data_IF_162081512946
#
_entry.id   IF_162081512946
#
_cell.length_a   1.000
_cell.length_b   1.000
_cell.length_c   1.000
_cell.angle_alpha   90.00
_cell.angle_beta   90.00
_cell.angle_gamma   90.00
#
_symmetry.space_group_name_H-M   'P 1'
#
loop_
_entity.id
_entity.type
_entity.pdbx_description
1 polymer ?
#
# COMPACT_ATOMS: atom_id res chain seq x y z
N UNK A 1 51.51 43.10 39.58
CA UNK A 1 50.20 42.62 38.92
C UNK A 1 50.27 41.95 37.53
N UNK A 2 49.81 40.48 37.88
CA UNK A 2 50.08 39.29 37.34
C UNK A 2 48.12 39.36 36.79
N UNK A 3 47.87 38.95 35.55
CA UNK A 3 46.58 39.43 34.66
C UNK A 3 46.23 37.92 34.37
N UNK A 4 45.61 37.14 35.78
CA UNK A 4 44.91 35.71 34.99
C UNK A 4 43.75 35.33 33.64
N UNK A 5 44.16 35.19 32.76
CA UNK A 5 43.48 35.23 31.54
C UNK A 5 42.68 33.72 31.94
N UNK A 6 41.30 33.88 31.96
CA UNK A 6 39.99 32.77 32.24
C UNK A 6 40.11 32.16 30.50
N UNK A 7 40.41 30.93 30.90
CA UNK A 7 40.19 30.07 29.45
C UNK A 7 38.79 29.47 29.61
N UNK A 8 37.70 29.84 28.79
CA UNK A 8 36.69 29.47 28.86
C UNK A 8 36.76 27.99 28.00
N UNK A 9 36.37 26.57 27.92
CA UNK A 9 36.02 25.52 27.45
C UNK A 9 34.84 25.37 27.18
N UNK A 10 34.54 25.78 25.76
CA UNK A 10 33.24 25.48 25.12
C UNK A 10 32.75 24.01 25.23
N UNK A 11 31.57 23.41 26.61
CA UNK A 11 31.31 22.26 26.52
C UNK A 11 30.39 21.59 25.36
N UNK A 12 30.91 21.26 24.34
CA UNK A 12 30.08 20.58 23.50
C UNK A 12 29.36 19.41 24.17
N UNK A 13 28.17 19.50 24.08
CA UNK A 13 27.11 18.45 24.58
C UNK A 13 27.04 17.99 23.62
N UNK A 14 27.52 16.67 23.04
CA UNK A 14 26.97 15.71 22.27
C UNK A 14 25.74 15.24 22.38
N UNK A 15 24.83 15.31 21.54
CA UNK A 15 22.84 14.84 21.90
C UNK A 15 23.19 13.50 20.93
N UNK A 16 23.27 12.57 21.99
CA UNK A 16 23.36 11.29 21.12
C UNK A 16 21.57 11.16 20.69
N UNK A 17 21.43 10.74 19.40
CA UNK A 17 20.26 11.04 19.23
C UNK A 17 20.25 9.71 19.21
N UNK A 18 19.18 8.66 20.34
CA UNK A 18 18.79 7.53 20.17
C UNK A 18 18.27 7.27 19.17
N UNK A 19 18.03 6.20 18.30
CA UNK A 19 17.27 6.00 17.19
C UNK A 19 16.76 5.15 17.87
N UNK A 20 15.63 4.93 18.63
CA UNK A 20 15.05 3.63 19.22
C UNK A 20 14.99 2.48 17.80
N UNK A 21 15.25 1.42 17.90
CA UNK A 21 15.23 0.24 17.11
C UNK A 21 13.77 0.32 15.94
N UNK A 22 12.93 0.46 15.02
CA UNK A 22 12.04 0.27 14.84
C UNK A 22 11.14 -1.12 15.17
N UNK A 23 10.38 -0.90 15.95
CA UNK A 23 9.78 -2.11 15.92
C UNK A 23 9.32 -3.40 15.49
N UNK A 24 10.07 -4.72 15.66
CA UNK A 24 9.12 -5.51 14.53
C UNK A 24 7.88 -5.54 14.35
N UNK A 25 7.07 -5.53 13.31
CA UNK A 25 5.76 -5.90 13.27
C UNK A 25 5.80 -6.87 12.22
N UNK A 26 4.13 -7.18 12.30
CA UNK A 26 3.51 -8.61 11.61
C UNK A 26 2.88 -7.86 10.37
N UNK A 27 3.07 -8.33 8.93
CA UNK A 27 2.25 -7.30 7.90
C UNK A 27 1.79 -9.37 7.20
N UNK A 28 0.68 -8.76 6.80
CA UNK A 28 -0.04 -10.12 6.03
C UNK A 28 -0.18 -9.14 4.89
N UNK A 29 0.46 -10.68 3.95
CA UNK A 29 0.14 -9.55 2.52
C UNK A 29 -0.81 -10.63 1.41
N UNK A 30 -2.01 -10.05 1.67
CA UNK A 30 -3.63 -11.11 0.89
C UNK A 30 -3.16 -11.35 -0.50
N UNK A 31 -2.79 -11.86 -1.46
CA UNK A 31 -2.95 -12.22 -2.61
C UNK A 31 -3.88 -13.61 -3.24
N UNK A 32 -4.55 -12.14 -4.41
CA UNK A 32 -5.62 -13.12 -4.99
C UNK A 32 -5.76 -12.62 -6.40
N UNK A 33 -4.98 -11.89 -7.08
CA UNK A 33 -4.74 -11.81 -8.74
C UNK A 33 -4.47 -12.62 -9.72
N UNK A 34 -4.53 -12.70 -10.60
CA UNK A 34 -3.93 -13.64 -11.76
C UNK A 34 -3.13 -13.27 -13.02
N UNK A 35 -3.15 -11.60 -12.99
CA UNK A 35 -2.66 -10.78 -14.14
C UNK A 35 -1.71 -9.91 -13.74
N UNK A 36 -0.96 -9.82 -12.90
CA UNK A 36 -0.39 -8.89 -12.62
C UNK A 36 1.07 -9.44 -12.02
N UNK A 37 0.76 -11.14 -11.68
CA UNK A 37 2.06 -11.75 -11.04
C UNK A 37 2.07 -11.79 -9.59
N UNK A 38 1.49 -10.93 -8.63
CA UNK A 38 1.89 -10.54 -7.71
C UNK A 38 2.54 -11.75 -6.77
N UNK A 39 1.39 -12.95 -7.09
CA UNK A 39 1.88 -14.34 -6.47
C UNK A 39 3.51 -14.56 -6.54
N UNK A 40 3.81 -13.72 -7.33
CA UNK A 40 5.70 -14.13 -7.53
C UNK A 40 6.47 -13.17 -7.38
N UNK A 41 5.77 -11.45 -7.53
CA UNK A 41 6.55 -10.63 -7.09
C UNK A 41 6.48 -10.47 -5.68
N UNK A 42 5.51 -9.91 -5.25
CA UNK A 42 5.21 -10.03 -3.78
C UNK A 42 5.80 -10.30 -2.54
N UNK A 43 6.32 -12.27 -2.96
CA UNK A 43 6.44 -12.84 -1.91
C UNK A 43 8.42 -12.64 -2.16
N UNK A 44 8.41 -12.18 -3.36
CA UNK A 44 9.91 -11.61 -3.58
C UNK A 44 10.52 -10.83 -2.94
N UNK A 45 9.62 -9.56 -3.16
CA UNK A 45 9.51 -8.46 -2.25
C UNK A 45 9.56 -8.65 -0.43
N UNK A 46 8.48 -9.18 0.03
CA UNK A 46 8.64 -9.81 1.42
C UNK A 46 10.22 -9.98 1.50
N UNK A 47 10.76 -11.33 1.24
CA UNK A 47 11.97 -11.82 1.34
C UNK A 47 13.34 -11.01 1.52
N UNK A 48 13.35 -10.34 -0.11
CA UNK A 48 14.66 -9.50 -0.15
C UNK A 48 14.23 -7.94 0.49
N UNK A 49 13.09 -7.28 0.50
CA UNK A 49 13.21 -6.24 0.83
C UNK A 49 12.31 -5.87 2.31
N UNK A 50 11.18 -6.74 2.87
CA UNK A 50 10.68 -6.19 4.16
C UNK A 50 11.49 -6.92 4.98
N UNK A 51 11.70 -8.19 5.12
CA UNK A 51 12.19 -9.09 5.84
C UNK A 51 13.54 -8.33 6.78
N UNK A 52 14.43 -8.34 5.87
CA UNK A 52 15.73 -7.39 6.37
C UNK A 52 15.73 -6.07 6.93
N UNK A 53 14.14 -5.46 6.78
CA UNK A 53 13.71 -4.44 7.76
C UNK A 53 13.56 -4.52 9.22
N UNK A 54 13.51 -6.24 9.47
CA UNK A 54 12.90 -6.69 10.71
C UNK A 54 11.81 -7.41 11.06
N UNK A 55 10.89 -7.14 9.67
CA UNK A 55 9.29 -7.59 10.08
C UNK A 55 9.34 -8.52 9.90
N UNK A 56 8.46 -9.27 10.17
CA UNK A 56 7.65 -10.65 10.01
C UNK A 56 6.38 -10.54 9.22
N UNK A 57 6.10 -11.11 8.19
CA UNK A 57 5.62 -11.67 6.81
C UNK A 57 5.17 -12.85 6.50
N UNK A 58 3.70 -13.01 6.51
CA UNK A 58 2.80 -13.87 6.39
C UNK A 58 2.12 -13.89 5.08
N UNK A 59 2.40 -14.44 3.93
CA UNK A 59 1.64 -14.76 2.58
C UNK A 59 0.57 -15.36 2.73
N UNK A 60 -0.67 -14.76 2.49
CA UNK A 60 -2.08 -15.32 2.17
C UNK A 60 -2.23 -15.61 0.76
N UNK A 61 -2.16 -16.68 0.21
CA UNK A 61 -2.56 -16.25 -1.45
C UNK A 61 -4.12 -17.35 -1.55
N UNK A 62 -4.47 -16.67 -2.51
CA UNK A 62 -6.17 -17.55 -2.93
C UNK A 62 -5.47 -18.87 -3.32
N UNK A 63 -6.80 -20.02 -2.80
CA UNK A 63 -6.61 -21.30 -2.86
C UNK A 63 -6.63 -21.64 -4.58
N UNK A 64 -5.98 -22.58 -5.19
CA UNK A 64 -6.01 -22.67 -6.49
C UNK A 64 -7.74 -23.30 -7.13
N UNK A 65 -7.73 -24.23 -6.25
CA UNK A 65 -9.05 -25.03 -6.67
C UNK A 65 -10.18 -23.90 -6.08
N UNK A 66 -10.42 -23.07 -4.99
CA UNK A 66 -11.43 -22.24 -4.86
C UNK A 66 -10.56 -20.71 -4.66
N UNK A 67 -11.08 -20.25 -5.60
CA UNK A 67 -10.23 -18.37 -6.05
C UNK A 67 -10.54 -17.70 -4.77
N UNK A 68 -11.49 -17.86 -4.40
CA UNK A 68 -12.61 -17.15 -3.13
C UNK A 68 -11.99 -17.53 -2.02
N UNK A 69 -11.84 -19.05 -1.56
CA UNK A 69 -11.01 -18.98 -0.02
C UNK A 69 -9.62 -18.53 -0.15
N UNK A 70 -8.87 -18.40 0.99
CA UNK A 70 -7.80 -17.60 1.48
C UNK A 70 -7.39 -18.02 2.96
N UNK A 71 -6.65 -19.34 2.68
CA UNK A 71 -6.44 -20.52 3.47
C UNK A 71 -5.69 -19.52 4.76
N UNK A 72 -5.65 -19.62 6.30
CA UNK A 72 -5.31 -18.98 7.06
C UNK A 72 -5.11 -17.30 7.13
N UNK A 73 -5.94 -17.31 6.37
CA UNK A 73 -6.21 -15.90 6.74
C UNK A 73 -6.88 -15.37 7.78
N UNK A 74 -7.91 -15.49 8.32
CA UNK A 74 -8.51 -15.37 9.49
C UNK A 74 -7.29 -15.12 10.79
N UNK A 75 -6.56 -16.70 10.74
CA UNK A 75 -5.44 -16.57 12.09
C UNK A 75 -4.39 -15.40 11.99
N UNK A 76 -3.91 -15.45 10.13
CA UNK A 76 -3.02 -14.08 10.31
C UNK A 76 -3.37 -13.13 10.93
N UNK A 77 -4.53 -12.64 10.11
CA UNK A 77 -5.19 -11.10 10.85
C UNK A 77 -5.00 -10.69 12.21
N UNK A 78 -5.59 -11.90 13.22
CA UNK A 78 -5.90 -11.69 14.33
C UNK A 78 -4.37 -11.08 15.01
N UNK A 79 -3.63 -11.31 14.69
CA UNK A 79 -1.87 -10.22 15.12
C UNK A 79 -1.87 -9.69 14.14
N UNK A 80 -1.58 -9.42 13.02
CA UNK A 80 -1.35 -8.59 11.90
C UNK A 80 -1.23 -7.12 12.41
N UNK A 81 -0.41 -6.51 12.42
CA UNK A 81 0.16 -4.89 12.41
C UNK A 81 -0.46 -3.87 11.32
N UNK A 82 -0.15 -4.84 10.18
CA UNK A 82 -0.47 -4.49 8.82
C UNK A 82 -1.12 -5.00 7.78
N UNK A 83 -1.92 -5.03 7.36
CA UNK A 83 -2.38 -6.08 5.80
C UNK A 83 -2.23 -4.95 4.38
N UNK A 84 -1.20 -5.73 3.23
CA UNK A 84 -1.27 -5.44 2.41
C UNK A 84 -2.40 -6.09 1.46
N UNK A 85 -2.82 -5.80 0.07
CA UNK A 85 -3.78 -6.11 -0.22
C UNK A 85 -3.60 -5.98 -1.83
N UNK A 86 -3.07 -7.16 -2.48
CA UNK A 86 -3.22 -7.28 -3.86
C UNK A 86 -3.93 -8.40 -4.35
N UNK A 87 -5.44 -8.01 -4.72
CA UNK A 87 -6.39 -9.39 -5.08
C UNK A 87 -7.60 -8.30 -5.99
N UNK A 88 -8.43 -9.36 -6.65
CA UNK A 88 -8.95 -8.46 -7.86
C UNK A 88 -10.16 -9.27 -7.91
N UNK A 89 -11.40 -8.35 -7.85
CA UNK A 89 -12.62 -9.63 -7.98
C UNK A 89 -12.90 -10.78 -7.13
N UNK A 90 -12.42 -10.72 -5.93
CA UNK A 90 -12.91 -12.11 -5.50
C UNK A 90 -14.29 -11.68 -4.46
N UNK A 91 -14.70 -13.02 -4.53
CA UNK A 91 -15.64 -12.93 -3.16
C UNK A 91 -15.92 -13.67 -2.04
N UNK A 92 -14.50 -13.35 -0.66
CA UNK A 92 -14.25 -14.61 0.21
C UNK A 92 -15.21 -15.05 0.45
N UNK A 93 -15.14 -16.15 1.55
CA UNK A 93 -16.07 -16.36 2.41
C UNK A 93 -16.27 -15.04 3.80
N UNK A 94 -17.80 -15.18 3.75
CA UNK A 94 -18.39 -14.13 4.81
C UNK A 94 -17.09 -13.67 6.15
N UNK A 95 -17.03 -14.87 6.98
CA UNK A 95 -16.27 -14.72 8.14
C UNK A 95 -14.52 -14.57 7.38
N UNK A 96 -13.89 -14.39 6.51
CA UNK A 96 -13.15 -14.00 6.19
C UNK A 96 -12.98 -12.47 5.77
N UNK A 97 -13.83 -12.52 4.91
CA UNK A 97 -14.53 -11.14 4.84
C UNK A 97 -14.51 -9.95 5.84
N UNK A 98 -15.21 -10.31 6.97
CA UNK A 98 -15.78 -9.92 8.10
C UNK A 98 -13.99 -9.63 9.25
N UNK A 99 -12.79 -10.77 9.01
CA UNK A 99 -11.58 -10.34 9.73
C UNK A 99 -10.90 -9.24 8.79
N UNK A 100 -10.92 -9.27 7.73
CA UNK A 100 -10.31 -8.10 6.85
C UNK A 100 -11.50 -6.39 7.57
N UNK A 101 -12.50 -6.59 7.49
CA UNK A 101 -13.78 -5.51 8.12
C UNK A 101 -13.21 -5.14 9.80
N UNK A 102 -13.08 -6.14 10.05
CA UNK A 102 -12.17 -6.29 12.17
C UNK A 102 -10.79 -5.60 12.18
N UNK A 103 -10.11 -5.54 11.11
CA UNK A 103 -8.55 -5.00 11.19
C UNK A 103 -8.77 -3.75 10.36
N UNK A 104 -9.62 -3.47 9.58
CA UNK A 104 -9.81 -2.14 9.28
C UNK A 104 -10.73 -1.32 10.59
N UNK A 105 -11.44 -1.45 10.87
CA UNK A 105 -12.15 -1.27 11.99
C UNK A 105 -11.44 -1.18 13.20
N UNK A 106 -10.64 -2.05 13.37
CA UNK A 106 -9.28 -1.85 14.79
C UNK A 106 -8.20 -0.64 14.71
N UNK A 107 -8.87 -0.12 13.21
CA UNK A 107 -7.97 1.16 12.92
C UNK A 107 -6.57 0.66 12.16
N UNK A 108 -5.82 -0.15 12.04
CA UNK A 108 -4.91 -0.76 11.54
C UNK A 108 -4.58 -0.28 9.97
N UNK A 109 -2.95 -0.29 9.54
CA UNK A 109 -2.77 0.35 8.46
C UNK A 109 -3.03 -0.88 7.36
N UNK A 110 -3.95 -0.12 5.91
CA UNK A 110 -4.01 -0.97 4.89
C UNK A 110 -3.12 -0.28 3.88
N UNK A 111 -2.39 -0.92 3.09
CA UNK A 111 -1.72 -0.89 1.45
C UNK A 111 -2.31 -1.21 0.86
N UNK A 112 -3.06 -1.02 -0.39
CA UNK A 112 -3.37 -1.74 -1.81
C UNK A 112 -2.24 -1.03 -2.75
N UNK A 113 -2.70 -2.26 -3.67
CA UNK A 113 -1.73 -2.15 -4.68
C UNK A 113 -2.49 -2.82 -5.83
N UNK A 114 -2.54 -1.79 -6.69
CA UNK A 114 -3.40 -2.08 -8.14
C UNK A 114 -4.51 -2.62 -8.00
N UNK A 115 -4.95 -3.85 -8.15
CA UNK A 115 -6.42 -4.97 -8.19
C UNK A 115 -6.71 -4.44 -7.25
N UNK A 116 -5.98 -3.85 -6.49
CA UNK A 116 -6.97 -3.57 -4.43
C UNK A 116 -8.05 -2.35 -4.95
N UNK A 117 -8.06 -1.80 -5.65
CA UNK A 117 -9.22 -0.66 -5.83
C UNK A 117 -10.38 -1.91 -5.84
N UNK A 118 -10.37 -2.71 -6.94
CA UNK A 118 -11.68 -3.57 -6.98
C UNK A 118 -11.49 -4.81 -6.25
N UNK A 119 -11.34 -5.14 -5.64
CA UNK A 119 -10.38 -6.04 -4.61
C UNK A 119 -11.86 -7.13 -4.14
N UNK A 120 -12.53 -6.48 -3.60
CA UNK A 120 -14.01 -7.53 -3.20
C UNK A 120 -15.20 -6.80 -4.20
N UNK A 121 -15.41 -6.41 -5.04
CA UNK A 121 -16.40 -5.91 -6.23
C UNK A 121 -16.60 -7.53 -6.71
N UNK A 122 -17.80 -7.34 -7.38
CA UNK A 122 -18.48 -7.80 -8.29
C UNK A 122 -18.10 -7.32 -9.81
N UNK A 123 -18.02 -7.96 -10.82
CA UNK A 123 -18.13 -7.61 -12.07
C UNK A 123 -19.50 -7.10 -12.59
N UNK A 124 -19.88 -6.00 -13.22
CA UNK A 124 -21.49 -5.34 -13.32
C UNK A 124 -22.18 -6.17 -12.94
N UNK A 125 -21.90 -7.79 -13.99
CA UNK A 125 -22.98 -8.28 -14.52
C UNK A 125 -23.39 -9.99 -13.65
N UNK A 126 -22.03 -9.87 -12.69
CA UNK A 126 -21.99 -11.04 -11.74
C UNK A 126 -23.06 -10.79 -10.44
N UNK A 127 -23.76 -12.40 -10.12
CA UNK A 127 -24.49 -11.89 -9.25
C UNK A 127 -23.77 -12.97 -8.42
N UNK A 128 -23.87 -12.99 -6.70
CA UNK A 128 -23.57 -14.12 -5.91
C UNK A 128 -24.82 -14.53 -5.77
N UNK A 129 -24.28 -16.60 -5.85
CA UNK A 129 -26.06 -17.14 -5.53
C UNK A 129 -25.43 -18.11 -4.02
N UNK A 130 -24.21 -17.79 -3.57
CA UNK A 130 -23.93 -18.80 -2.22
C UNK A 130 -23.53 -17.27 -1.51
N UNK A 131 -24.61 -17.94 -0.24
CA UNK A 131 -25.00 -16.71 0.82
C UNK A 131 -23.75 -16.89 1.21
N UNK A 132 -22.32 -18.00 1.47
CA UNK A 132 -21.50 -18.17 2.02
C UNK A 132 -20.25 -16.96 1.56
N UNK A 133 -20.39 -16.48 0.59
CA UNK A 133 -19.41 -15.76 0.29
C UNK A 133 -20.01 -14.17 0.71
N UNK A 134 -18.96 -13.26 0.32
CA UNK A 134 -19.12 -11.57 0.67
C UNK A 134 -18.57 -10.62 -0.26
N UNK A 135 -19.21 -9.91 -0.40
CA UNK A 135 -18.51 -8.40 -0.62
C UNK A 135 -18.77 -7.30 -0.39
N UNK A 136 -17.41 -6.33 -0.99
CA UNK A 136 -17.43 -5.29 0.13
C UNK A 136 -17.38 -3.99 -1.46
N UNK A 137 -18.15 -4.22 -2.37
CA UNK A 137 -18.16 -3.03 -3.37
C UNK A 137 -17.59 -1.59 -2.86
N UNK A 138 -18.10 -0.95 -1.54
CA UNK A 138 -17.46 0.21 -1.69
C UNK A 138 -15.94 0.24 -0.72
N UNK A 139 -15.12 -1.12 -0.78
CA UNK A 139 -13.78 -1.04 -0.11
C UNK A 139 -12.67 0.11 -0.96
N UNK A 140 -13.10 0.20 -2.11
CA UNK A 140 -12.12 1.26 -2.73
C UNK A 140 -12.32 2.74 -1.93
N UNK A 141 -13.48 2.88 -1.95
CA UNK A 141 -14.29 4.57 -1.43
C UNK A 141 -14.06 4.29 0.04
N UNK A 142 -14.29 3.51 0.83
CA UNK A 142 -14.10 3.59 2.37
C UNK A 142 -12.56 3.48 2.82
N UNK A 143 -12.03 2.65 2.09
CA UNK A 143 -11.03 1.98 2.89
C UNK A 143 -9.73 2.21 2.11
N UNK A 144 -9.64 2.82 0.60
CA UNK A 144 -8.29 2.95 0.45
C UNK A 144 -8.58 4.43 -0.66
N UNK A 145 -9.98 5.20 -0.21
CA UNK A 145 -9.78 6.31 -0.83
C UNK A 145 -9.79 7.08 -2.27
N UNK A 146 -10.09 5.94 -3.16
CA UNK A 146 -10.18 5.69 -4.04
C UNK A 146 -11.42 5.93 -4.65
N UNK A 147 -11.13 5.59 -6.21
CA UNK A 147 -13.14 5.85 -7.02
C UNK A 147 -12.70 5.37 -8.33
N UNK A 148 -12.34 4.01 -8.64
CA UNK A 148 -12.11 3.25 -9.65
C UNK A 148 -12.96 2.96 -10.61
N UNK A 149 -13.03 3.56 -11.46
CA UNK A 149 -13.81 3.29 -13.10
C UNK A 149 -13.22 2.28 -13.79
N UNK A 150 -12.31 2.04 -14.11
CA UNK A 150 -11.79 1.45 -15.06
C UNK A 150 -10.09 1.75 -15.81
N UNK A 151 -9.55 1.65 -16.44
CA UNK A 151 -8.46 2.09 -17.06
C UNK A 151 -8.22 2.49 -18.63
N UNK A 152 -7.84 2.97 -18.94
CA UNK A 152 -7.22 3.45 -20.47
C UNK A 152 -6.04 2.38 -20.86
N UNK A 153 -6.34 1.81 -21.63
CA UNK A 153 -5.96 0.88 -22.66
C UNK A 153 -4.44 -0.29 -21.93
N UNK A 154 -3.35 -0.35 -22.56
CA UNK A 154 -2.35 -0.86 -21.41
C UNK A 154 -0.64 0.15 -22.22
N UNK A 155 -0.75 1.10 -22.47
CA UNK A 155 -0.07 2.04 -22.59
C UNK A 155 0.68 2.08 -21.17
N UNK A 156 1.95 2.38 -21.45
CA UNK A 156 2.51 2.98 -20.35
C UNK A 156 2.56 4.41 -19.83
N UNK A 157 2.58 4.63 -18.36
CA UNK A 157 1.99 5.95 -17.88
C UNK A 157 3.18 6.21 -17.44
N UNK A 158 3.75 7.75 -17.85
CA UNK A 158 4.86 8.44 -17.15
C UNK A 158 4.27 9.04 -15.58
N UNK A 159 5.10 9.19 -14.83
CA UNK A 159 4.95 9.33 -13.50
C UNK A 159 5.38 10.30 -13.06
N UNK A 160 4.44 11.44 -12.52
CA UNK A 160 4.79 12.58 -11.95
C UNK A 160 4.50 13.08 -10.45
N UNK A 161 5.56 13.83 -9.30
CA UNK A 161 4.93 13.98 -8.52
C UNK A 161 4.03 15.31 -8.31
N UNK A 162 3.44 14.91 -7.07
CA UNK A 162 2.03 15.99 -6.70
C UNK A 162 2.88 17.28 -6.65
N UNK A 163 2.94 18.77 -7.25
CA UNK A 163 3.15 19.22 -6.49
C UNK A 163 2.75 20.00 -5.11
N UNK A 164 3.85 20.22 -4.52
CA UNK A 164 3.96 20.59 -2.97
C UNK A 164 4.04 19.00 -2.31
N UNK A 165 3.73 17.86 -2.45
CA UNK A 165 4.72 16.81 -2.36
C UNK A 165 5.98 15.93 -2.03
N UNK A 166 6.64 17.01 -2.63
CA UNK A 166 8.28 16.63 -2.91
C UNK A 166 8.65 15.86 -1.38
N UNK A 167 8.59 16.62 -0.57
CA UNK A 167 9.20 15.92 0.63
C UNK A 167 8.16 15.17 1.70
N UNK A 168 7.21 14.24 0.94
CA UNK A 168 6.66 13.31 1.78
C UNK A 168 7.03 12.27 2.37
N UNK A 169 7.10 11.66 3.47
CA UNK A 169 7.94 10.50 3.83
C UNK A 169 8.19 9.17 2.77
N UNK A 170 7.06 9.32 2.02
CA UNK A 170 6.69 7.78 1.40
C UNK A 170 7.55 8.01 -0.21
N UNK A 171 8.11 9.21 -0.33
CA UNK A 171 8.33 9.95 -1.32
C UNK A 171 10.21 10.04 -1.69
N UNK A 172 10.21 10.04 -0.24
CA UNK A 172 11.89 10.15 0.38
C UNK A 172 12.82 8.70 -0.56
N UNK A 173 14.11 9.60 -0.70
CA UNK A 173 14.61 8.73 -1.53
C UNK A 173 14.64 8.00 -3.01
N UNK A 174 13.56 8.62 -3.47
CA UNK A 174 13.03 7.92 -4.92
C UNK A 174 13.27 8.66 -5.96
N UNK A 175 14.02 8.24 -7.18
CA UNK A 175 13.95 9.16 -8.42
C UNK A 175 12.52 8.51 -9.05
N UNK A 176 11.64 9.40 -8.83
CA UNK A 176 10.03 9.37 -9.48
C UNK A 176 10.31 9.36 -11.28
N UNK A 177 10.97 10.08 -11.53
CA UNK A 177 11.33 9.88 -13.23
C UNK A 177 11.66 8.67 -13.48
N UNK A 178 12.12 7.49 -12.88
CA UNK A 178 12.23 6.36 -13.41
C UNK A 178 11.04 5.41 -12.55
N UNK A 179 10.19 5.83 -12.29
CA UNK A 179 9.03 4.68 -11.88
C UNK A 179 8.06 5.42 -13.56
N UNK A 180 7.60 4.02 -14.34
CA UNK A 180 6.63 3.39 -15.07
C UNK A 180 5.42 3.45 -14.68
N UNK A 181 4.07 3.89 -15.30
CA UNK A 181 2.85 2.58 -14.90
C UNK A 181 3.39 1.61 -15.86
N UNK A 182 3.21 0.85 -16.04
CA UNK A 182 3.02 -0.48 -16.67
C UNK A 182 1.61 -0.83 -16.32
N UNK A 183 1.40 -1.42 -17.42
CA UNK A 183 -0.20 -2.22 -17.46
C UNK A 183 -1.54 -1.33 -17.71
N UNK A 184 -1.14 -0.50 -17.83
CA UNK A 184 -2.50 0.95 -18.19
C UNK A 184 -2.62 1.75 -17.06
N UNK A 185 -3.09 3.12 -17.23
CA UNK A 185 -3.60 3.77 -16.01
C UNK A 185 -4.74 3.92 -15.69
N UNK A 186 -5.10 3.64 -14.60
CA UNK A 186 -6.43 3.31 -13.79
C UNK A 186 -6.86 4.63 -14.15
N UNK A 187 -8.39 4.84 -13.94
CA UNK A 187 -9.27 5.70 -13.96
C UNK A 187 -9.92 5.98 -12.21
N UNK A 188 -9.42 6.55 -11.88
CA UNK A 188 -9.58 6.96 -10.42
C UNK A 188 -9.78 8.24 -9.64
N UNK A 189 -10.03 9.14 -10.49
CA UNK A 189 -10.72 10.91 -10.37
C UNK A 189 -12.14 10.57 -10.07
N UNK A 190 -12.61 10.99 -9.28
CA UNK A 190 -12.21 12.15 -8.11
C UNK A 190 -11.79 11.34 -6.95
N UNK A 191 -10.70 11.24 -6.28
CA UNK A 191 -10.13 10.51 -5.31
C UNK A 191 -11.14 11.52 -3.63
N UNK A 192 -11.26 10.62 -2.68
CA UNK A 192 -11.92 10.94 -1.20
C UNK A 192 -11.65 12.47 -1.09
N UNK A 193 -12.40 12.96 -0.72
CA UNK A 193 -11.79 14.24 -0.12
C UNK A 193 -10.88 14.30 1.37
N UNK A 194 -10.35 13.39 1.94
CA UNK A 194 -9.69 12.91 2.92
C UNK A 194 -8.30 12.25 2.00
N UNK A 195 -8.32 12.37 1.24
CA UNK A 195 -6.83 11.50 0.45
C UNK A 195 -5.89 12.85 -0.02
N UNK A 196 -4.71 12.10 0.11
CA UNK A 196 -3.60 13.47 0.26
C UNK A 196 -2.78 12.58 -1.26
N UNK A 197 -3.02 12.96 -2.20
CA UNK A 197 -2.56 12.70 -3.76
C UNK A 197 -1.26 12.97 -3.73
N UNK A 198 -0.17 11.90 -3.89
CA UNK A 198 1.21 11.86 -3.99
C UNK A 198 1.89 12.08 -5.55
N UNK A 199 1.37 10.81 -6.27
CA UNK A 199 1.81 11.15 -7.45
C UNK A 199 0.65 10.85 -8.34
N UNK A 200 1.11 11.52 -9.53
CA UNK A 200 0.41 11.22 -10.41
C UNK A 200 0.52 10.46 -12.10
N UNK A 201 -0.39 10.13 -13.23
CA UNK A 201 0.20 9.37 -13.80
C UNK A 201 -0.43 10.08 -15.24
N UNK A 202 0.36 9.84 -16.35
CA UNK A 202 0.00 10.49 -18.06
C UNK A 202 -0.11 9.37 -18.73
N UNK A 203 -1.17 9.68 -19.31
CA UNK A 203 -0.86 8.77 -21.35
C UNK A 203 -0.79 9.99 -22.04
N UNK A 204 -0.40 9.89 -23.15
CA UNK A 204 -0.70 11.21 -24.28
C UNK A 204 -2.37 10.92 -24.88
N UNK A 205 -3.10 11.96 -24.78
CA UNK A 205 -4.13 12.14 -25.66
C UNK A 205 -4.91 11.61 -24.49
N UNK A 206 -4.94 11.66 -22.95
CA UNK A 206 -5.52 11.38 -21.91
C UNK A 206 -5.48 12.38 -20.84
N UNK A 207 -6.41 11.36 -19.47
CA UNK A 207 -6.52 13.08 -18.46
C UNK A 207 -5.13 12.53 -17.81
N UNK A 208 -4.81 13.38 -16.91
CA UNK A 208 -4.31 12.92 -15.88
C UNK A 208 -5.17 12.28 -14.97
N UNK A 209 -4.51 11.10 -14.23
CA UNK A 209 -4.68 10.45 -13.33
C UNK A 209 -3.92 10.12 -12.04
N UNK A 210 -4.73 10.25 -10.76
CA UNK A 210 -4.09 9.45 -9.67
C UNK A 210 -3.62 8.50 -9.28
N UNK A 211 -1.89 8.13 -9.14
CA UNK A 211 -1.45 6.97 -9.01
C UNK A 211 -1.16 6.52 -7.96
N UNK A 212 -1.10 7.52 -7.06
CA UNK A 212 -0.50 6.93 -5.55
C UNK A 212 -1.02 7.84 -4.57
N UNK A 213 -1.42 7.12 -3.64
CA UNK A 213 -2.23 8.47 -2.12
C UNK A 213 -2.03 7.93 -1.46
N UNK A 214 -2.38 8.44 -0.02
CA UNK A 214 -2.25 8.45 1.39
C UNK A 214 -4.20 8.70 1.91
N UNK A 215 -4.72 7.71 2.64
CA UNK A 215 -6.04 8.23 3.30
C UNK A 215 -5.98 7.52 4.40
N UNK A 216 -7.23 7.71 5.49
CA UNK A 216 -7.16 7.51 6.65
C UNK A 216 -8.86 7.14 6.91
N UNK A 217 -8.26 5.78 7.05
CA UNK A 217 -10.39 5.22 6.82
C UNK A 217 -10.96 5.30 8.24
N UNK A 218 -11.93 4.76 7.99
CA UNK A 218 -13.21 4.55 9.46
C UNK A 218 -13.05 5.29 10.46
N UNK A 219 -13.89 5.34 11.55
CA UNK A 219 -13.54 6.36 13.06
C UNK A 219 -12.61 5.74 13.60
N UNK A 220 -11.79 5.00 13.55
CA UNK A 220 -10.57 5.03 14.16
C UNK A 220 -9.38 5.16 13.02
N UNK A 221 -8.54 6.33 12.72
CA UNK A 221 -8.26 6.79 11.55
C UNK A 221 -6.82 5.71 11.60
N UNK A 222 -7.34 4.50 10.73
CA UNK A 222 -5.45 3.76 10.04
C UNK A 222 -5.45 4.17 9.07
N UNK A 223 -3.77 4.51 9.13
CA UNK A 223 -3.35 4.90 7.43
C UNK A 223 -3.11 3.93 6.70
N UNK A 224 -3.63 4.51 5.40
CA UNK A 224 -3.77 4.00 4.15
C UNK A 224 -2.94 4.29 2.83
N UNK A 225 -2.22 3.92 2.24
CA UNK A 225 -1.54 3.83 1.04
C UNK A 225 -1.85 2.96 0.13
N UNK A 226 -2.36 3.64 -1.06
CA UNK A 226 -2.82 3.04 -2.13
C UNK A 226 -1.72 3.64 -3.67
N UNK A 227 -1.21 2.72 -4.44
CA UNK A 227 -1.00 2.91 -5.86
C UNK A 227 -1.82 1.54 -6.48
N UNK A 228 -1.83 2.47 -8.14
CA UNK A 228 -2.20 2.10 -9.11
C UNK A 228 -1.09 1.27 -10.21
N UNK A 229 0.34 1.63 -9.28
CA UNK A 229 1.52 0.80 -9.70
C UNK A 229 1.57 -0.77 -9.28
N UNK A 230 2.18 -1.56 -9.62
CA UNK A 230 2.22 -3.00 -9.53
C UNK A 230 2.16 -3.66 -10.20
N UNK A 231 2.27 -3.70 -11.77
CA UNK A 231 3.00 -4.54 -12.72
C UNK A 231 4.04 -5.62 -12.21
N UNK A 232 4.33 -6.69 -12.70
CA UNK A 232 5.20 -7.20 -12.76
C UNK A 232 6.87 -6.99 -12.95
N UNK A 233 6.62 -5.76 -14.13
CA UNK A 233 7.78 -4.95 -14.44
C UNK A 233 7.97 -4.03 -13.42
N UNK A 234 6.94 -3.21 -12.77
CA UNK A 234 6.93 -1.96 -11.72
C UNK A 234 8.28 -2.74 -10.56
N UNK A 235 7.95 -4.23 -10.41
CA UNK A 235 8.87 -4.43 -9.10
C UNK A 235 10.23 -4.88 -9.73
N UNK A 236 10.60 -4.51 -10.50
CA UNK A 236 11.91 -4.81 -11.02
C UNK A 236 12.69 -3.50 -11.05
N UNK A 237 11.71 -2.31 -10.79
CA UNK A 237 12.29 -1.00 -10.61
C UNK A 237 12.70 -0.84 -9.10
N UNK A 238 14.08 -0.65 -8.87
CA UNK A 238 14.38 -0.43 -7.41
C UNK A 238 13.42 0.64 -6.34
N UNK A 239 13.55 2.04 -7.29
CA UNK A 239 12.45 2.99 -6.88
C UNK A 239 11.11 2.57 -6.53
N UNK A 240 10.66 2.14 -7.14
CA UNK A 240 9.41 0.85 -6.71
C UNK A 240 9.00 0.38 -5.35
N UNK A 241 10.27 -0.63 -5.43
CA UNK A 241 10.10 -1.10 -4.09
C UNK A 241 10.67 -0.66 -2.96
N UNK A 242 11.23 0.50 -3.14
CA UNK A 242 11.40 1.51 -2.09
C UNK A 242 10.29 2.54 -2.07
N UNK A 243 9.32 2.72 -2.72
CA UNK A 243 7.91 3.33 -2.87
C UNK A 243 7.22 2.66 -1.60
N UNK A 244 6.92 1.13 -1.70
CA UNK A 244 6.35 0.56 -1.06
C UNK A 244 6.84 0.23 0.46
N UNK A 245 8.34 0.52 0.68
CA UNK A 245 9.16 0.31 1.90
C UNK A 245 8.36 1.37 2.53
N UNK A 246 8.69 2.31 2.27
CA UNK A 246 8.63 3.74 2.81
C UNK A 246 6.93 3.87 3.20
N UNK A 247 6.17 3.18 2.13
CA UNK A 247 4.92 3.17 2.31
C UNK A 247 4.28 2.13 3.65
N UNK A 248 4.88 1.53 3.91
CA UNK A 248 4.94 0.41 5.06
C UNK A 248 5.31 1.33 6.59
N UNK A 249 6.25 1.56 5.93
CA UNK A 249 7.03 2.61 7.29
C UNK A 249 6.22 3.43 7.70
N UNK A 250 5.91 4.45 6.64
CA UNK A 250 4.75 5.45 6.93
C UNK A 250 3.82 4.90 7.62
N UNK A 251 3.37 3.67 7.39
CA UNK A 251 1.48 3.21 7.62
C UNK A 251 1.79 2.94 9.22
N UNK A 252 3.36 2.29 9.51
CA UNK A 252 3.34 1.52 10.58
C UNK A 252 3.64 2.42 11.93
N UNK A 253 4.35 3.83 11.48
CA UNK A 253 4.85 4.64 12.61
C UNK A 253 4.30 6.36 12.31
N UNK A 254 3.07 6.30 13.00
CA UNK A 254 2.40 7.43 12.85
C UNK A 254 2.37 8.38 13.41
#
# INVERSE_FOLDING_TARGET
MKTLRHIWFPLLLLLAVFTAPAQAARLVIMIGENEYRTWETLPEFAKNDITPHGHHVTIIQADEADKNHFPGLIEALRNADLLLVSVRRRTPRREQLDSIRAHVAAGKPVIGIRTASHAFALTPKAVISDPSLGVWPEFDAQVLGGHYTGHYGRDAATIAVTPGRESHPILSGIAVKKLIGHGGLYKNTPLEKTATLLLTGTIPGQITEPVAWTHHHGAKPGRVFYTSLGHADDFKVPDFRRLLLNAIAWALHP
#
